data_IF_618997367565
#
_entry.id   IF_618997367565
#
_cell.length_a   1.000
_cell.length_b   1.000
_cell.length_c   1.000
_cell.angle_alpha   90.00
_cell.angle_beta   90.00
_cell.angle_gamma   90.00
#
_symmetry.space_group_name_H-M   'P 1'
#
loop_
_entity.id
_entity.type
_entity.pdbx_description
1 polymer ?
2 non-polymer ?
3 non-polymer ?
4 non-polymer ?
5 water ?
#
# COMPACT_ATOMS: atom_id res chain seq x y z
N UNK A 5 -0.91 19.70 -1.47
CA UNK A 5 0.14 18.96 -0.69
C UNK A 5 0.51 17.71 -1.52
N UNK A 6 1.80 17.40 -1.60
CA UNK A 6 2.28 16.27 -2.38
C UNK A 6 3.28 15.43 -1.61
N UNK A 7 3.23 14.12 -1.84
CA UNK A 7 4.20 13.19 -1.28
C UNK A 7 4.57 12.19 -2.36
N UNK A 8 5.62 11.42 -2.13
CA UNK A 8 6.11 10.51 -3.16
C UNK A 8 6.85 9.39 -2.46
N UNK A 9 6.85 8.22 -3.09
CA UNK A 9 7.62 7.09 -2.61
C UNK A 9 8.24 6.39 -3.81
N UNK A 10 9.47 5.92 -3.63
CA UNK A 10 10.15 5.10 -4.62
C UNK A 10 10.18 3.68 -4.08
N UNK A 11 9.54 2.76 -4.80
CA UNK A 11 9.41 1.38 -4.31
C UNK A 11 10.47 0.48 -4.88
N UNK A 12 11.11 -0.25 -3.99
CA UNK A 12 12.07 -1.31 -4.34
C UNK A 12 12.02 -2.36 -3.25
N UNK A 13 12.53 -3.55 -3.54
CA UNK A 13 12.57 -4.59 -2.52
C UNK A 13 13.45 -5.75 -2.94
N UNK A 14 13.23 -6.87 -2.29
CA UNK A 14 14.00 -8.09 -2.57
C UNK A 14 13.28 -8.88 -3.65
N UNK A 15 13.18 -8.27 -4.81
CA UNK A 15 12.40 -8.77 -5.93
C UNK A 15 12.72 -7.81 -7.05
N UNK A 16 12.26 -8.10 -8.27
CA UNK A 16 12.47 -7.15 -9.37
C UNK A 16 11.48 -5.97 -9.38
N UNK A 17 10.47 -6.01 -8.52
CA UNK A 17 9.38 -5.02 -8.59
C UNK A 17 9.90 -3.65 -8.22
N UNK A 18 9.55 -2.64 -9.01
CA UNK A 18 10.00 -1.28 -8.73
C UNK A 18 8.98 -0.31 -9.27
N UNK A 19 8.84 0.84 -8.62
CA UNK A 19 7.98 1.87 -9.16
C UNK A 19 8.08 3.15 -8.39
N UNK A 20 7.25 4.11 -8.78
CA UNK A 20 7.20 5.41 -8.14
C UNK A 20 5.74 5.76 -7.98
N UNK A 21 5.34 6.04 -6.75
CA UNK A 21 3.97 6.37 -6.43
C UNK A 21 3.91 7.78 -5.86
N UNK A 22 3.00 8.59 -6.41
CA UNK A 22 2.75 9.92 -5.90
C UNK A 22 1.42 9.98 -5.16
N UNK A 23 1.36 10.92 -4.22
CA UNK A 23 0.19 11.15 -3.39
C UNK A 23 -0.08 12.64 -3.43
N UNK A 24 -1.29 13.03 -3.79
CA UNK A 24 -1.63 14.45 -3.78
C UNK A 24 -2.92 14.70 -3.02
N UNK A 25 -3.00 15.84 -2.39
CA UNK A 25 -4.16 16.18 -1.61
C UNK A 25 -4.34 17.68 -1.61
N UNK A 26 -5.59 18.12 -1.75
CA UNK A 26 -5.93 19.53 -1.62
C UNK A 26 -5.46 20.03 -0.27
N UNK A 30 -9.95 16.38 2.48
CA UNK A 30 -10.25 15.94 1.12
C UNK A 30 -9.46 14.69 0.77
N UNK A 31 -9.89 13.97 -0.28
CA UNK A 31 -9.27 12.69 -0.57
C UNK A 31 -7.84 12.84 -1.08
N UNK A 32 -7.05 11.79 -0.87
CA UNK A 32 -5.72 11.72 -1.41
C UNK A 32 -5.81 10.94 -2.72
N UNK A 33 -5.20 11.48 -3.75
CA UNK A 33 -5.05 10.80 -5.04
C UNK A 33 -3.69 10.10 -5.07
N UNK A 34 -3.73 8.80 -5.30
CA UNK A 34 -2.57 7.95 -5.36
C UNK A 34 -2.38 7.53 -6.82
N UNK A 35 -1.19 7.80 -7.39
CA UNK A 35 -0.95 7.50 -8.80
C UNK A 35 0.46 7.07 -9.05
N UNK A 36 0.67 6.31 -10.10
CA UNK A 36 2.02 6.00 -10.52
C UNK A 36 2.03 4.64 -11.16
N UNK A 37 3.21 4.15 -11.53
CA UNK A 37 3.35 2.86 -12.16
C UNK A 37 4.30 2.01 -11.35
N UNK A 38 3.92 0.75 -11.20
CA UNK A 38 4.75 -0.27 -10.56
C UNK A 38 4.99 -1.33 -11.62
N UNK A 39 6.26 -1.71 -11.80
CA UNK A 39 6.66 -2.56 -12.92
C UNK A 39 7.31 -3.84 -12.43
N UNK A 40 7.43 -4.79 -13.36
CA UNK A 40 8.07 -6.10 -13.12
C UNK A 40 7.28 -6.99 -12.17
N UNK A 41 5.99 -6.77 -12.12
CA UNK A 41 5.10 -7.61 -11.37
C UNK A 41 4.63 -8.78 -12.21
N UNK A 42 3.93 -9.73 -11.59
CA UNK A 42 3.27 -10.78 -12.38
C UNK A 42 2.23 -10.15 -13.31
N UNK A 43 2.01 -10.77 -14.47
CA UNK A 43 1.07 -10.26 -15.45
C UNK A 43 -0.37 -10.62 -15.11
N UNK A 44 -1.29 -9.74 -15.49
CA UNK A 44 -2.72 -9.98 -15.41
C UNK A 44 -3.16 -10.42 -14.02
N UNK A 45 -2.67 -9.73 -12.99
CA UNK A 45 -2.83 -10.16 -11.60
C UNK A 45 -3.47 -9.09 -10.77
N UNK A 46 -3.83 -9.47 -9.54
CA UNK A 46 -4.30 -8.54 -8.54
C UNK A 46 -3.40 -8.66 -7.33
N UNK A 47 -2.91 -7.53 -6.83
CA UNK A 47 -1.86 -7.55 -5.81
C UNK A 47 -2.15 -6.56 -4.72
N UNK A 48 -1.95 -6.98 -3.47
CA UNK A 48 -2.29 -6.13 -2.35
C UNK A 48 -1.40 -4.92 -2.19
N UNK A 49 -2.01 -3.79 -1.84
CA UNK A 49 -1.31 -2.48 -1.85
C UNK A 49 -1.72 -1.77 -0.58
N UNK A 50 -0.76 -1.53 0.32
CA UNK A 50 -1.12 -1.03 1.66
C UNK A 50 -0.08 -0.06 2.16
N UNK A 51 -0.54 0.90 2.94
CA UNK A 51 0.37 1.72 3.75
C UNK A 51 0.63 1.00 5.07
N UNK A 52 1.90 0.74 5.33
CA UNK A 52 2.36 0.13 6.57
C UNK A 52 2.88 1.21 7.54
N UNK A 53 2.92 0.85 8.82
CA UNK A 53 3.04 1.82 9.90
C UNK A 53 4.38 2.57 9.89
N UNK A 54 5.48 1.85 9.69
CA UNK A 54 6.79 2.45 9.87
C UNK A 54 7.49 2.73 8.57
N UNK A 55 8.15 3.88 8.52
CA UNK A 55 9.03 4.24 7.40
C UNK A 55 10.45 3.79 7.65
N UNK A 56 10.59 2.53 8.07
CA UNK A 56 11.87 1.96 8.47
C UNK A 56 12.23 0.91 7.45
N UNK A 57 13.23 1.22 6.64
CA UNK A 57 13.67 0.32 5.58
C UNK A 57 15.00 -0.36 5.93
N UNK A 58 15.37 -0.31 7.20
CA UNK A 58 16.66 -0.83 7.61
C UNK A 58 16.75 -2.35 7.51
N UNK A 59 15.61 -3.05 7.57
CA UNK A 59 15.55 -4.48 7.31
C UNK A 59 14.66 -4.68 6.08
N UNK A 60 14.92 -3.91 5.03
CA UNK A 60 14.11 -3.98 3.81
C UNK A 60 12.66 -3.70 4.13
N UNK A 61 11.75 -4.37 3.44
CA UNK A 61 10.33 -4.12 3.65
C UNK A 61 9.80 -4.70 4.96
N UNK A 62 10.56 -5.63 5.54
CA UNK A 62 10.10 -6.27 6.77
C UNK A 62 9.96 -5.28 7.93
N UNK A 63 10.86 -4.33 8.00
CA UNK A 63 10.81 -3.37 9.10
C UNK A 63 9.72 -2.32 8.97
N UNK A 64 8.92 -2.38 7.90
CA UNK A 64 7.79 -1.47 7.80
C UNK A 64 6.67 -1.77 8.79
N UNK A 65 6.72 -2.93 9.43
CA UNK A 65 5.74 -3.24 10.45
C UNK A 65 4.38 -3.59 9.88
N UNK A 66 3.34 -3.48 10.72
CA UNK A 66 1.99 -3.89 10.33
C UNK A 66 1.32 -2.79 9.49
N UNK A 67 0.10 -3.04 9.05
CA UNK A 67 -0.64 -2.01 8.33
C UNK A 67 -0.83 -0.79 9.20
N UNK A 68 -0.77 0.38 8.59
CA UNK A 68 -1.05 1.61 9.30
C UNK A 68 -2.52 1.60 9.76
N UNK A 69 -2.70 1.71 11.08
CA UNK A 69 -3.98 1.38 11.70
C UNK A 69 -4.26 2.29 12.90
N UNK A 70 -4.32 3.60 12.67
CA UNK A 70 -4.48 4.53 13.80
C UNK A 70 -5.83 4.39 14.47
N UNK A 71 -6.84 3.82 13.79
CA UNK A 71 -8.15 3.64 14.40
C UNK A 71 -8.31 2.28 15.09
N UNK A 72 -7.28 1.43 15.06
CA UNK A 72 -7.29 0.18 15.81
C UNK A 72 -8.38 -0.79 15.37
N UNK A 73 -8.54 -0.97 14.08
CA UNK A 73 -9.53 -1.88 13.56
C UNK A 73 -8.89 -3.03 12.80
N UNK A 74 -9.71 -3.81 12.09
CA UNK A 74 -9.22 -4.97 11.35
C UNK A 74 -9.14 -4.68 9.85
N UNK A 75 -8.42 -5.58 9.16
CA UNK A 75 -8.13 -5.42 7.75
C UNK A 75 -9.36 -5.59 6.88
N UNK A 76 -9.46 -4.80 5.80
CA UNK A 76 -10.51 -4.99 4.84
C UNK A 76 -10.12 -4.43 3.49
N UNK A 77 -11.02 -4.55 2.54
CA UNK A 77 -10.85 -3.92 1.24
C UNK A 77 -10.91 -2.41 1.37
N UNK A 78 -10.36 -1.73 0.38
CA UNK A 78 -10.36 -0.27 0.34
C UNK A 78 -11.78 0.34 0.46
N UNK A 79 -12.77 -0.34 -0.12
CA UNK A 79 -14.14 0.14 -0.13
C UNK A 79 -15.00 -0.39 1.03
N UNK A 80 -14.41 -1.19 1.91
CA UNK A 80 -15.17 -1.85 2.97
C UNK A 80 -15.42 -0.93 4.15
N UNK A 81 -16.46 -1.27 4.90
CA UNK A 81 -16.78 -0.56 6.12
C UNK A 81 -15.69 -0.71 7.17
N UNK A 82 -15.19 -1.92 7.36
CA UNK A 82 -14.14 -2.22 8.32
C UNK A 82 -12.82 -2.37 7.53
N UNK A 83 -11.90 -1.45 7.74
CA UNK A 83 -10.60 -1.50 7.08
C UNK A 83 -9.62 -0.68 7.89
N UNK A 84 -8.34 -1.01 7.77
CA UNK A 84 -7.27 -0.16 8.25
C UNK A 84 -7.22 1.11 7.41
N UNK A 85 -6.82 2.24 8.00
CA UNK A 85 -6.56 3.42 7.19
C UNK A 85 -5.59 3.11 6.05
N UNK A 86 -4.60 2.24 6.28
CA UNK A 86 -3.64 1.94 5.24
C UNK A 86 -4.10 0.99 4.14
N UNK A 87 -5.35 0.52 4.18
CA UNK A 87 -5.81 -0.52 3.23
C UNK A 87 -6.25 0.05 1.91
N UNK A 88 -5.46 -0.19 0.87
CA UNK A 88 -5.77 0.28 -0.47
C UNK A 88 -6.18 -0.81 -1.43
N UNK A 89 -6.52 -1.98 -0.90
CA UNK A 89 -7.08 -3.04 -1.73
C UNK A 89 -6.06 -3.69 -2.64
N UNK A 90 -6.57 -4.25 -3.73
CA UNK A 90 -5.74 -4.80 -4.77
C UNK A 90 -5.57 -3.83 -5.91
N UNK A 91 -4.36 -3.77 -6.47
CA UNK A 91 -4.15 -3.10 -7.75
C UNK A 91 -4.00 -4.17 -8.83
N UNK A 92 -4.31 -3.78 -10.05
CA UNK A 92 -4.33 -4.69 -11.18
C UNK A 92 -3.13 -4.50 -12.07
N UNK A 93 -2.51 -5.60 -12.52
CA UNK A 93 -1.42 -5.50 -13.47
C UNK A 93 -1.91 -5.89 -14.85
N UNK A 94 -1.27 -5.30 -15.84
CA UNK A 94 -1.55 -5.60 -17.24
C UNK A 94 -0.73 -6.80 -17.70
N UNK A 95 -0.79 -7.10 -19.00
CA UNK A 95 -0.11 -8.28 -19.54
C UNK A 95 1.40 -8.15 -19.47
N UNK A 96 1.88 -6.93 -19.33
CA UNK A 96 3.30 -6.65 -19.20
C UNK A 96 3.79 -6.60 -17.77
N UNK A 97 2.94 -6.89 -16.80
CA UNK A 97 3.38 -6.81 -15.40
C UNK A 97 3.46 -5.42 -14.84
N UNK A 98 2.70 -4.48 -15.41
CA UNK A 98 2.67 -3.11 -14.92
C UNK A 98 1.33 -2.82 -14.24
N UNK A 99 1.39 -2.30 -13.01
CA UNK A 99 0.23 -1.74 -12.35
C UNK A 99 0.21 -0.24 -12.52
N UNK A 100 -0.80 0.28 -13.20
CA UNK A 100 -1.00 1.70 -13.35
C UNK A 100 -1.97 2.11 -12.26
N UNK A 101 -1.41 2.56 -11.17
CA UNK A 101 -2.17 2.83 -9.96
C UNK A 101 -2.92 4.16 -10.12
N UNK A 102 -4.22 4.16 -9.76
CA UNK A 102 -5.01 5.36 -9.79
C UNK A 102 -6.12 5.19 -8.77
N UNK A 103 -5.94 5.80 -7.62
CA UNK A 103 -6.86 5.65 -6.49
C UNK A 103 -7.19 6.99 -5.88
N UNK A 104 -8.45 7.23 -5.56
CA UNK A 104 -8.83 8.36 -4.74
C UNK A 104 -9.35 7.82 -3.43
N UNK A 105 -8.69 8.17 -2.33
CA UNK A 105 -9.04 7.59 -1.04
C UNK A 105 -9.24 8.65 0.01
N UNK A 106 -10.34 8.53 0.75
CA UNK A 106 -10.71 9.51 1.76
C UNK A 106 -10.22 9.22 3.16
N UNK A 107 -9.64 8.04 3.38
CA UNK A 107 -9.09 7.72 4.70
C UNK A 107 -7.61 8.08 4.79
N UNK A 108 -6.86 7.93 3.70
CA UNK A 108 -5.48 8.47 3.69
C UNK A 108 -5.48 9.97 3.93
N UNK A 109 -4.40 10.47 4.52
CA UNK A 109 -4.15 11.90 4.52
C UNK A 109 -2.67 12.14 4.50
N UNK A 110 -2.29 13.34 4.05
CA UNK A 110 -0.93 13.81 4.07
C UNK A 110 -0.66 14.80 5.19
N UNK A 111 -1.67 15.02 6.04
CA UNK A 111 -1.52 15.96 7.14
C UNK A 111 -2.26 15.40 8.34
N UNK A 112 -1.94 15.91 9.52
CA UNK A 112 -2.70 15.62 10.72
C UNK A 112 -2.43 14.25 11.30
N UNK A 113 -3.24 13.84 12.29
CA UNK A 113 -3.03 12.59 12.99
C UNK A 113 -2.99 11.34 12.12
N UNK A 114 -3.71 11.36 11.00
CA UNK A 114 -3.71 10.19 10.11
C UNK A 114 -2.73 10.32 8.97
N UNK A 115 -1.78 11.25 9.09
CA UNK A 115 -0.81 11.44 8.03
C UNK A 115 -0.02 10.17 7.76
N UNK A 116 0.18 9.89 6.48
CA UNK A 116 1.05 8.79 6.04
C UNK A 116 2.48 9.24 5.72
N UNK A 117 2.76 10.54 5.88
CA UNK A 117 4.13 11.01 5.65
C UNK A 117 5.06 10.30 6.62
N UNK A 118 6.18 9.77 6.08
CA UNK A 118 7.13 9.05 6.89
C UNK A 118 6.77 7.62 7.16
N UNK A 119 5.70 7.12 6.54
CA UNK A 119 5.33 5.70 6.66
C UNK A 119 5.77 4.99 5.38
N UNK A 120 5.31 3.78 5.13
CA UNK A 120 5.77 3.03 3.97
C UNK A 120 4.60 2.57 3.12
N UNK A 121 4.72 2.72 1.80
CA UNK A 121 3.79 2.09 0.88
C UNK A 121 4.40 0.77 0.40
N UNK A 122 3.59 -0.30 0.41
CA UNK A 122 4.05 -1.65 0.10
C UNK A 122 3.18 -2.27 -0.96
N UNK A 123 3.83 -2.88 -1.95
CA UNK A 123 3.14 -3.72 -2.92
C UNK A 123 3.52 -5.17 -2.66
N UNK A 124 2.50 -6.03 -2.65
CA UNK A 124 2.67 -7.42 -2.26
C UNK A 124 2.75 -8.38 -3.42
N UNK A 125 3.22 -9.60 -3.13
CA UNK A 125 3.40 -10.65 -4.12
C UNK A 125 2.12 -11.41 -4.44
N UNK A 126 1.11 -11.26 -3.58
CA UNK A 126 -0.15 -11.96 -3.74
C UNK A 126 -1.33 -11.04 -3.66
N UNK A 127 -2.48 -11.64 -3.94
CA UNK A 127 -3.75 -10.94 -3.86
C UNK A 127 -4.16 -10.74 -2.40
N UNK A 128 -4.67 -9.56 -2.08
CA UNK A 128 -5.27 -9.30 -0.77
C UNK A 128 -6.61 -10.02 -0.70
N UNK A 129 -6.80 -10.82 0.34
CA UNK A 129 -8.03 -11.59 0.53
C UNK A 129 -9.14 -10.80 1.19
N UNK A 130 -8.86 -9.53 1.48
CA UNK A 130 -9.88 -8.55 1.88
C UNK A 130 -10.42 -8.80 3.28
N UNK A 131 -9.74 -9.62 4.06
CA UNK A 131 -10.25 -9.87 5.43
C UNK A 131 -11.44 -10.86 5.41
N UNK A 132 -11.59 -11.60 4.32
CA UNK A 132 -12.79 -12.45 4.12
C UNK A 132 -12.49 -13.93 4.12
N UNK A 133 -11.37 -14.34 4.71
CA UNK A 133 -11.14 -15.76 4.84
C UNK A 133 -10.86 -16.13 6.30
N UNK A 134 -10.77 -17.43 6.52
CA UNK A 134 -10.39 -17.95 7.82
C UNK A 134 -8.88 -18.06 8.01
N UNK A 135 -8.09 -17.60 7.05
CA UNK A 135 -6.64 -17.63 7.24
C UNK A 135 -6.29 -16.74 8.42
N UNK A 136 -5.34 -17.14 9.27
CA UNK A 136 -5.07 -16.30 10.46
C UNK A 136 -4.49 -14.92 10.12
N UNK A 137 -3.96 -14.72 8.91
CA UNK A 137 -3.49 -13.38 8.48
C UNK A 137 -4.60 -12.56 7.81
N UNK A 138 -5.77 -13.15 7.55
CA UNK A 138 -6.80 -12.44 6.79
C UNK A 138 -7.15 -11.10 7.43
N UNK A 139 -7.43 -11.10 8.74
CA UNK A 139 -7.86 -9.87 9.43
C UNK A 139 -6.71 -8.97 9.81
N UNK A 140 -5.49 -9.42 9.57
CA UNK A 140 -4.29 -8.67 9.89
C UNK A 140 -3.81 -7.94 8.65
N UNK A 141 -3.68 -8.67 7.55
CA UNK A 141 -3.00 -8.16 6.42
C UNK A 141 -3.72 -8.51 5.11
N UNK A 142 -4.76 -9.35 5.15
CA UNK A 142 -5.35 -9.89 3.92
C UNK A 142 -4.54 -11.04 3.33
N UNK A 143 -3.55 -11.53 4.06
CA UNK A 143 -2.76 -12.68 3.63
C UNK A 143 -2.23 -12.48 2.21
N UNK A 144 -1.64 -11.32 1.96
CA UNK A 144 -1.21 -10.99 0.60
C UNK A 144 0.22 -11.44 0.27
N UNK A 145 0.82 -12.24 1.16
CA UNK A 145 2.16 -12.77 0.86
C UNK A 145 3.29 -11.78 1.02
N UNK A 146 4.40 -12.06 0.36
CA UNK A 146 5.62 -11.30 0.56
C UNK A 146 5.45 -9.84 0.16
N UNK A 147 6.28 -9.00 0.76
CA UNK A 147 6.34 -7.59 0.42
C UNK A 147 7.33 -7.43 -0.72
N UNK A 148 6.87 -7.41 -1.95
CA UNK A 148 7.75 -7.39 -3.11
C UNK A 148 8.59 -6.12 -3.19
N UNK A 149 7.98 -4.99 -2.83
CA UNK A 149 8.69 -3.72 -2.89
C UNK A 149 8.00 -2.75 -1.97
N UNK A 150 8.74 -1.74 -1.53
CA UNK A 150 8.20 -0.75 -0.64
C UNK A 150 9.01 0.52 -0.75
N UNK A 151 8.43 1.62 -0.28
CA UNK A 151 9.13 2.87 -0.25
C UNK A 151 8.63 3.75 0.87
N UNK A 152 9.54 4.50 1.47
CA UNK A 152 9.16 5.47 2.49
C UNK A 152 8.47 6.66 1.82
N UNK A 153 7.37 7.10 2.39
CA UNK A 153 6.57 8.19 1.85
C UNK A 153 7.13 9.53 2.30
N UNK A 154 7.65 10.30 1.35
CA UNK A 154 8.32 11.55 1.67
C UNK A 154 7.57 12.76 1.16
N UNK A 155 7.85 13.90 1.78
CA UNK A 155 7.27 15.16 1.34
C UNK A 155 7.87 15.51 -0.01
N UNK A 156 6.99 15.91 -0.95
CA UNK A 156 7.47 16.31 -2.26
C UNK A 156 7.12 17.78 -2.50
N UNK A 157 7.73 18.34 -3.54
CA UNK A 157 7.50 19.75 -3.88
C UNK A 157 6.14 19.90 -4.54
#
# INVERSE_FOLDING_TARGET
>A
MSSTIKAIAVLKGDSPVQGVITFTQESSGGPVTVSGEIKNMDANAQRGFHVHQFGDNSNGCTSAGPHFNPTGTNHGDRTAEVRHVGDLGNVKTDASGVAKVQISDSQLSLVGPHSIIGRTIVIHAGEDDLGKTDHPESLKTGNAGARSACGVIGIAAAAALEHHHHHH
#
